data_IF_157654539806
#
_entry.id   IF_157654539806
#
_cell.length_a   1.000
_cell.length_b   1.000
_cell.length_c   1.000
_cell.angle_alpha   90.00
_cell.angle_beta   90.00
_cell.angle_gamma   90.00
#
_symmetry.space_group_name_H-M   'P 1'
#
loop_
_entity.id
_entity.type
_entity.pdbx_description
1 polymer ?
#
# COMPACT_ATOMS: atom_id res chain seq x y z
N UNK A 1 -24.35 18.98 -12.65
CA UNK A 1 -22.97 19.09 -12.47
C UNK A 1 -22.48 18.17 -10.95
N UNK A 2 -21.41 17.09 -11.74
CA UNK A 2 -21.08 16.06 -10.34
C UNK A 2 -19.72 16.06 -10.28
N UNK A 3 -19.32 17.42 -9.52
CA UNK A 3 -17.54 17.39 -9.42
C UNK A 3 -17.25 16.66 -8.15
N UNK A 4 -18.35 15.89 -7.06
CA UNK A 4 -17.96 15.13 -6.27
C UNK A 4 -17.25 13.96 -6.50
N UNK A 5 -17.43 13.26 -7.92
CA UNK A 5 -16.45 12.00 -8.24
C UNK A 5 -15.20 11.95 -9.20
N UNK A 6 -14.83 13.70 -9.07
CA UNK A 6 -13.56 13.82 -9.26
C UNK A 6 -12.70 13.19 -8.85
N UNK A 7 -11.91 12.62 -9.26
CA UNK A 7 -10.64 12.08 -8.23
C UNK A 7 -9.63 13.36 -8.15
N UNK A 8 -9.13 13.98 -6.80
CA UNK A 8 -8.39 14.98 -6.79
C UNK A 8 -7.13 14.71 -7.01
N UNK A 9 -6.42 15.96 -7.66
CA UNK A 9 -4.65 15.43 -7.73
C UNK A 9 -3.84 15.21 -6.72
N UNK A 10 -4.06 15.66 -5.38
CA UNK A 10 -4.07 15.09 -4.42
C UNK A 10 -3.89 13.06 -4.11
N UNK A 11 -5.23 12.68 -4.36
CA UNK A 11 -5.40 11.71 -4.31
C UNK A 11 -4.52 10.89 -5.62
N UNK A 12 -4.19 11.16 -6.76
CA UNK A 12 -3.60 10.61 -7.88
C UNK A 12 -2.12 10.31 -7.49
N UNK A 13 -1.89 12.12 -6.48
CA UNK A 13 -0.08 11.69 -6.43
C UNK A 13 -0.07 10.57 -4.55
N UNK A 14 -1.18 10.86 -4.22
CA UNK A 14 -0.78 9.92 -2.93
C UNK A 14 -0.75 8.60 -3.40
N UNK A 15 -1.39 8.10 -4.21
CA UNK A 15 -1.91 6.48 -4.88
C UNK A 15 -0.36 6.14 -5.42
N UNK A 16 0.24 7.15 -6.44
CA UNK A 16 1.73 6.90 -6.96
C UNK A 16 2.93 6.88 -5.86
N UNK A 17 2.58 7.75 -5.39
CA UNK A 17 3.65 7.44 -3.79
C UNK A 17 3.84 6.39 -3.54
N UNK A 18 2.54 6.02 -2.65
CA UNK A 18 2.22 4.47 -2.00
C UNK A 18 3.03 3.48 -2.95
N UNK A 19 2.32 3.38 -4.44
CA UNK A 19 2.66 2.63 -4.95
C UNK A 19 4.59 2.12 -5.13
N UNK A 20 4.95 3.40 -5.37
CA UNK A 20 6.51 3.47 -5.40
C UNK A 20 7.11 3.01 -3.74
N UNK A 21 6.61 3.43 -2.90
CA UNK A 21 6.88 3.20 -1.76
C UNK A 21 7.04 1.74 -1.72
N UNK A 22 5.77 1.37 -1.38
CA UNK A 22 5.82 -0.58 -1.61
C UNK A 22 6.73 -1.32 -2.25
N UNK A 23 6.81 -0.58 -3.32
CA UNK A 23 7.73 -1.47 -4.32
C UNK A 23 9.73 -1.46 -3.69
N UNK A 24 9.86 -0.32 -3.46
CA UNK A 24 11.13 -0.22 -2.28
C UNK A 24 10.61 -0.27 -1.45
N UNK A 25 10.00 -0.38 -0.43
CA UNK A 25 9.89 -1.65 0.86
C UNK A 25 9.98 -2.81 0.56
N UNK A 26 9.72 -3.70 -0.33
CA UNK A 26 10.04 -4.82 -0.82
C UNK A 26 11.43 -4.90 -1.48
N UNK A 27 11.68 -4.26 -1.80
CA UNK A 27 12.96 -4.32 -2.65
C UNK A 27 12.49 -4.65 -4.09
N UNK A 28 12.28 -4.07 -4.26
CA UNK A 28 12.03 -4.87 -5.96
C UNK A 28 12.35 -3.87 -7.13
N UNK A 29 13.19 -4.00 -8.18
CA UNK A 29 13.01 -2.93 -9.25
C UNK A 29 11.84 -2.96 -9.97
N UNK A 30 11.91 -1.91 -10.59
CA UNK A 30 10.81 -1.55 -11.51
C UNK A 30 10.97 -2.63 -12.87
N UNK A 31 12.02 -2.91 -12.75
CA UNK A 31 11.99 -4.14 -14.08
C UNK A 31 11.41 -5.42 -13.83
N UNK A 32 12.10 -5.91 -12.43
CA UNK A 32 10.89 -7.42 -12.16
C UNK A 32 9.43 -7.08 -11.68
N UNK A 33 9.47 -6.01 -11.66
CA UNK A 33 7.51 -5.63 -10.94
C UNK A 33 7.43 -5.63 -12.43
N UNK A 34 7.45 -5.05 -13.61
CA UNK A 34 7.19 -5.35 -15.25
C UNK A 34 6.86 -6.96 -15.62
N UNK A 35 8.21 -7.58 -15.11
CA UNK A 35 8.41 -8.74 -15.55
C UNK A 35 7.45 -9.97 -14.35
N UNK A 36 7.07 -9.62 -13.61
CA UNK A 36 6.10 -10.16 -12.51
C UNK A 36 4.62 -9.87 -12.90
N UNK A 37 4.38 -8.62 -13.02
CA UNK A 37 2.70 -8.25 -13.19
C UNK A 37 1.96 -8.45 -15.06
N UNK A 38 3.43 -8.48 -15.76
CA UNK A 38 3.19 -7.97 -17.39
C UNK A 38 3.04 -6.37 -17.46
N UNK A 39 3.30 -5.61 -16.78
CA UNK A 39 2.75 -4.11 -16.85
C UNK A 39 3.93 -3.75 -17.64
N UNK A 40 4.13 -2.68 -18.89
CA UNK A 40 5.23 -2.45 -18.94
C UNK A 40 6.03 -1.88 -18.05
N UNK A 41 7.32 -1.48 -17.89
CA UNK A 41 8.33 -0.91 -17.22
C UNK A 41 8.13 0.82 -17.42
N UNK A 42 8.05 0.74 -18.43
CA UNK A 42 7.77 2.83 -18.94
C UNK A 42 6.11 2.87 -18.18
N UNK A 43 5.50 2.01 -18.47
CA UNK A 43 3.67 2.49 -17.58
C UNK A 43 3.82 2.41 -16.19
N UNK A 44 5.05 1.47 -15.33
CA UNK A 44 4.92 1.23 -14.00
C UNK A 44 5.82 2.83 -13.88
N UNK A 45 6.74 2.97 -14.24
CA UNK A 45 7.34 4.95 -14.18
C UNK A 45 6.53 5.74 -13.83
N UNK A 46 5.68 5.55 -15.15
CA UNK A 46 4.84 6.84 -15.52
C UNK A 46 3.88 6.69 -13.92
N UNK A 47 2.93 5.46 -13.79
CA UNK A 47 2.26 5.42 -12.72
C UNK A 47 2.53 5.80 -11.65
N UNK A 48 4.36 5.33 -11.19
CA UNK A 48 4.40 6.04 -10.17
C UNK A 48 5.18 6.92 -10.10
N UNK A 49 5.36 8.33 -11.04
CA UNK A 49 5.33 9.57 -11.25
C UNK A 49 3.98 10.39 -11.17
N UNK A 50 2.83 9.47 -11.42
CA UNK A 50 1.57 10.14 -11.50
C UNK A 50 1.18 10.78 -12.41
N UNK A 51 1.87 10.35 -13.75
CA UNK A 51 1.47 10.96 -14.85
C UNK A 51 0.94 10.09 -15.80
N UNK A 52 0.70 8.71 -15.18
CA UNK A 52 -0.43 7.52 -15.97
C UNK A 52 -1.10 7.19 -14.91
N UNK A 53 -2.40 6.56 -14.92
CA UNK A 53 -3.38 6.37 -14.24
C UNK A 53 -3.14 4.42 -14.00
N UNK A 54 -3.62 4.34 -12.81
CA UNK A 54 -3.15 3.27 -13.03
C UNK A 54 -4.51 2.17 -12.78
N UNK A 55 -4.76 0.96 -14.19
CA UNK A 55 -6.22 0.61 -14.05
C UNK A 55 -6.50 -0.49 -12.85
N UNK A 56 -7.61 -1.18 -12.76
CA UNK A 56 -8.05 -1.91 -11.62
C UNK A 56 -7.41 -2.84 -11.81
N UNK A 57 -7.11 -3.83 -12.44
CA UNK A 57 -6.34 -4.76 -12.85
C UNK A 57 -4.95 -4.68 -12.48
N UNK A 58 -4.49 -3.51 -13.08
CA UNK A 58 -3.22 -3.34 -12.68
C UNK A 58 -3.15 -3.04 -11.07
N UNK A 59 -3.45 -2.59 -10.66
CA UNK A 59 -3.35 -2.25 -9.26
C UNK A 59 -3.54 -3.33 -8.77
N UNK A 60 -4.46 -4.70 -8.45
CA UNK A 60 -5.21 -6.05 -7.93
C UNK A 60 -3.18 -6.14 -8.07
N UNK A 61 -2.24 -6.44 -9.56
CA UNK A 61 -1.54 -7.23 -9.50
C UNK A 61 -0.77 -6.84 -8.64
N UNK A 62 0.07 -5.31 -8.58
CA UNK A 62 0.34 -4.75 -7.79
C UNK A 62 0.39 -4.98 -6.51
N UNK A 63 -1.07 -4.51 -6.03
CA UNK A 63 -0.91 -4.92 -4.70
C UNK A 63 -0.69 -6.71 -4.39
N UNK A 64 -1.03 -7.39 -4.67
CA UNK A 64 -0.38 -8.96 -4.85
C UNK A 64 0.64 -8.70 -4.76
N UNK A 65 1.30 -8.58 -5.14
CA UNK A 65 2.99 -8.27 -5.53
C UNK A 65 3.97 -7.92 -4.48
N UNK A 66 3.24 -6.77 -4.19
CA UNK A 66 3.98 -5.92 -2.87
C UNK A 66 3.42 -6.12 -1.87
N UNK A 67 2.15 -6.95 -1.66
CA UNK A 67 1.59 -7.74 -0.69
C UNK A 67 1.07 -6.87 0.28
N UNK A 68 0.39 -6.05 -0.12
CA UNK A 68 -0.59 -5.02 0.58
C UNK A 68 -2.03 -5.20 -0.07
N UNK A 69 -2.96 -4.45 0.88
CA UNK A 69 -4.01 -4.57 0.34
C UNK A 69 -4.19 -3.59 -0.19
N UNK A 70 -5.43 -3.41 -1.31
CA UNK A 70 -5.66 -2.26 -2.23
C UNK A 70 -5.96 -1.17 -1.39
N UNK A 71 -6.90 -1.43 -0.32
CA UNK A 71 -7.38 -0.19 0.81
C UNK A 71 -6.22 0.55 0.92
N UNK A 72 -5.04 -0.33 0.95
CA UNK A 72 -4.04 1.00 1.54
C UNK A 72 -3.47 2.10 0.62
N UNK A 73 -3.76 1.70 -0.79
CA UNK A 73 -3.04 2.37 -2.14
C UNK A 73 -4.40 3.17 -1.99
N UNK A 74 -5.70 2.77 -1.94
CA UNK A 74 -7.11 4.13 -2.06
C UNK A 74 -6.95 4.82 -1.11
N UNK A 75 -6.43 4.95 -0.04
CA UNK A 75 -6.30 5.96 0.83
C UNK A 75 -7.35 5.45 2.13
N UNK A 76 -7.95 4.74 2.36
CA UNK A 76 -8.72 3.92 2.90
C UNK A 76 -7.34 3.35 4.55
N UNK A 77 -8.20 3.88 5.29
CA UNK A 77 -7.50 3.77 6.34
C UNK A 77 -7.57 2.59 7.31
N UNK A 78 -6.56 1.80 7.25
CA UNK A 78 -6.67 0.66 7.84
C UNK A 78 -6.37 0.30 9.04
N UNK A 79 -5.72 1.45 9.73
CA UNK A 79 -5.80 1.78 11.10
C UNK A 79 -7.41 1.12 12.12
N UNK A 80 -8.69 1.40 11.46
CA UNK A 80 -9.65 1.28 11.66
C UNK A 80 -9.47 -0.54 12.45
N UNK A 81 -9.21 -1.35 11.31
CA UNK A 81 -8.88 -3.22 11.70
C UNK A 81 -8.27 -3.20 13.09
N UNK A 82 -7.09 -2.76 12.55
CA UNK A 82 -6.15 -2.43 13.97
C UNK A 82 -6.80 -2.03 15.30
N UNK A 83 -7.50 -0.93 15.39
CA UNK A 83 -8.25 -0.30 16.81
C UNK A 83 -9.37 -1.42 17.02
N UNK A 84 -9.74 -2.24 15.90
CA UNK A 84 -10.83 -3.57 16.29
C UNK A 84 -10.03 -4.42 17.09
N UNK A 85 -8.49 -4.35 17.36
CA UNK A 85 -7.89 -5.15 18.33
C UNK A 85 -7.65 -4.60 19.47
N UNK A 86 -8.43 -3.21 19.66
CA UNK A 86 -7.67 -2.50 21.23
C UNK A 86 -7.35 -2.98 22.28
N UNK A 87 -8.36 -4.19 22.18
CA UNK A 87 -8.17 -4.94 23.70
C UNK A 87 -6.72 -6.16 24.02
N UNK A 88 -6.73 -6.45 22.94
CA UNK A 88 -4.69 -6.73 22.97
C UNK A 88 -3.55 -5.72 23.33
N UNK A 89 -3.28 -6.24 24.69
CA UNK A 89 -2.26 -5.08 25.34
C UNK A 89 -1.35 -5.20 24.37
N UNK A 90 -0.61 -5.70 23.31
CA UNK A 90 0.31 -5.87 22.19
C UNK A 90 0.09 -4.83 21.63
N UNK A 91 -1.43 -4.63 20.88
CA UNK A 91 -1.49 -3.56 19.86
C UNK A 91 -1.63 -2.25 20.33
N UNK A 92 -2.56 -2.38 21.81
CA UNK A 92 -2.43 -0.79 22.66
C UNK A 92 -0.69 -0.05 22.71
N UNK A 93 0.42 -1.31 23.25
CA UNK A 93 1.88 -1.01 22.91
C UNK A 93 2.08 -0.27 21.70
N UNK A 94 1.61 -0.99 20.85
CA UNK A 94 2.30 -0.75 19.10
C UNK A 94 1.30 0.51 19.09
N UNK A 95 0.05 1.03 19.09
CA UNK A 95 -0.45 2.22 19.56
C UNK A 95 -0.27 3.45 19.58
N UNK A 96 0.58 3.05 20.98
CA UNK A 96 1.17 4.20 21.87
C UNK A 96 2.60 4.25 20.81
N UNK A 97 3.38 3.17 20.95
CA UNK A 97 4.55 3.39 20.37
C UNK A 97 4.41 4.32 18.74
N UNK A 98 3.81 4.18 18.25
CA UNK A 98 3.53 4.69 16.51
C UNK A 98 2.58 6.12 16.99
N UNK A 99 2.16 6.45 18.18
CA UNK A 99 1.62 7.89 18.48
C UNK A 99 2.46 8.94 18.89
N UNK A 100 3.55 8.31 19.09
CA UNK A 100 5.52 9.45 19.29
C UNK A 100 6.03 9.21 18.37
N UNK A 101 5.66 8.65 16.97
CA UNK A 101 6.06 8.68 16.03
C UNK A 101 5.98 10.15 15.17
N UNK A 102 7.26 10.32 13.90
CA UNK A 102 6.84 11.20 12.89
C UNK A 102 6.01 11.21 11.63
N UNK A 103 5.40 11.69 11.19
CA UNK A 103 4.14 11.30 9.99
C UNK A 103 4.80 9.88 9.33
N UNK A 104 6.34 10.44 8.81
CA UNK A 104 7.00 9.11 7.86
C UNK A 104 7.45 8.05 8.28
N UNK A 105 8.11 7.34 9.77
CA UNK A 105 7.76 6.24 10.64
C UNK A 105 6.62 5.83 11.22
N UNK A 106 5.54 6.45 11.11
CA UNK A 106 4.27 5.50 11.19
C UNK A 106 3.79 5.43 9.70
N UNK A 107 4.11 5.29 8.85
CA UNK A 107 3.66 5.40 7.79
C UNK A 107 4.66 3.77 7.42
N UNK A 108 5.46 3.91 7.46
CA UNK A 108 6.71 2.97 7.55
C UNK A 108 6.07 1.73 8.35
N UNK A 109 5.85 2.01 9.76
CA UNK A 109 5.52 1.49 10.81
C UNK A 109 3.91 0.37 10.26
N UNK A 110 2.85 1.07 9.50
CA UNK A 110 1.56 0.79 9.03
C UNK A 110 2.09 -0.19 8.29
N UNK A 111 2.85 0.28 7.17
CA UNK A 111 3.36 -0.17 5.85
C UNK A 111 3.90 -1.91 6.06
N UNK A 112 4.76 -2.12 7.21
CA UNK A 112 5.55 -2.98 7.71
C UNK A 112 4.15 -4.24 8.04
N UNK A 113 3.82 -3.62 9.33
CA UNK A 113 2.57 -4.26 9.93
C UNK A 113 1.77 -5.19 8.93
N UNK A 114 1.30 -4.35 8.05
CA UNK A 114 0.40 -4.48 6.86
C UNK A 114 0.64 -5.80 5.92
N UNK A 115 2.17 -5.90 5.76
CA UNK A 115 2.86 -6.33 4.97
C UNK A 115 2.84 -8.06 5.43
N UNK A 116 3.42 -8.23 6.86
CA UNK A 116 3.40 -9.17 7.67
C UNK A 116 1.96 -9.95 7.50
N UNK A 117 1.14 -9.19 8.20
CA UNK A 117 -0.52 -9.79 8.11
C UNK A 117 -0.86 -10.37 6.56
N UNK A 118 -0.14 -9.56 5.53
CA UNK A 118 -0.71 -10.33 4.08
C UNK A 118 0.05 -11.72 3.98
N UNK A 119 1.46 -11.42 4.79
CA UNK A 119 2.69 -12.56 4.44
C UNK A 119 2.28 -13.87 5.05
N UNK A 120 1.45 -13.55 6.43
CA UNK A 120 1.15 -14.87 6.98
C UNK A 120 -0.03 -15.24 6.65
N UNK A 121 -1.28 -14.90 5.64
CA UNK A 121 -2.26 -15.34 4.96
C UNK A 121 -1.70 -15.75 4.47
N UNK A 122 -0.89 -15.44 2.89
CA UNK A 122 -0.55 -16.58 2.26
C UNK A 122 0.27 -17.83 2.62
N UNK A 123 1.23 -17.66 3.58
CA UNK A 123 1.71 -18.65 3.76
C UNK A 123 0.59 -19.66 4.35
N UNK A 124 -0.21 -19.10 5.25
CA UNK A 124 -1.44 -20.55 5.07
C UNK A 124 -2.10 -21.44 4.36
N UNK A 125 -2.41 -20.39 2.94
CA UNK A 125 -2.97 -20.43 2.06
C UNK A 125 -1.84 -21.73 1.36
N UNK A 126 -1.10 -21.18 1.54
CA UNK A 126 0.08 -22.32 0.63
C UNK A 126 0.29 -23.81 1.18
N UNK A 127 -0.17 -24.17 2.23
CA UNK A 127 -0.10 -25.70 3.00
C UNK A 127 -1.46 -26.36 1.64
#
# INVERSE_FOLDING_TARGET
MSPEIAVEPDDAQELARRLREAREFVNLSQQFVSQQTGIPRSAISDIERGTRRVESLELKRLAELYRMPIDYFLGNDPTEELAGGAADPTVQALARAASEMGEEEKEEVLRFALFLQNFDRRGDQSR
#
